data_IF_484237043275
#
_entry.id   IF_484237043275
#
_cell.length_a   1.000
_cell.length_b   1.000
_cell.length_c   1.000
_cell.angle_alpha   90.00
_cell.angle_beta   90.00
_cell.angle_gamma   90.00
#
_symmetry.space_group_name_H-M   'P 1'
#
loop_
_entity.id
_entity.type
_entity.pdbx_description
1 polymer ?
#
# COMPACT_ATOMS: atom_id res chain seq x y z
N UNK A 1 41.77 -1.87 -54.45
CA UNK A 1 42.45 -0.34 -55.05
C UNK A 1 43.81 0.01 -54.09
N UNK A 2 44.76 0.09 -54.44
CA UNK A 2 45.80 0.78 -53.56
C UNK A 2 45.51 1.60 -51.97
N UNK A 3 46.38 1.17 -50.81
CA UNK A 3 47.91 1.54 -50.45
C UNK A 3 48.52 2.62 -50.67
N UNK A 4 48.74 2.85 -49.42
CA UNK A 4 50.26 4.09 -49.15
C UNK A 4 49.76 5.25 -49.10
N UNK A 5 50.15 6.32 -48.23
CA UNK A 5 50.95 7.25 -48.16
C UNK A 5 50.64 7.43 -46.19
N UNK A 6 51.49 7.86 -45.38
CA UNK A 6 53.07 8.08 -45.29
C UNK A 6 53.88 9.40 -45.19
N UNK A 7 54.41 9.85 -43.94
CA UNK A 7 55.42 10.79 -43.56
C UNK A 7 54.90 11.98 -43.57
N UNK A 8 55.24 12.79 -42.66
CA UNK A 8 56.96 13.43 -41.82
C UNK A 8 56.72 13.63 -40.59
N UNK A 9 57.97 13.98 -40.09
CA UNK A 9 58.00 14.34 -38.56
C UNK A 9 58.63 15.94 -38.39
N UNK A 10 58.21 16.56 -37.17
CA UNK A 10 59.52 17.42 -37.01
C UNK A 10 58.95 17.93 -34.88
N UNK A 11 60.16 18.27 -34.76
CA UNK A 11 59.84 18.47 -33.51
C UNK A 11 60.75 19.92 -33.16
N UNK A 12 60.70 20.51 -31.79
CA UNK A 12 61.24 21.15 -31.16
C UNK A 12 60.67 22.06 -29.78
N UNK A 13 61.82 21.77 -28.85
CA UNK A 13 61.00 22.60 -27.37
C UNK A 13 60.82 24.02 -27.34
N UNK A 14 60.59 24.32 -25.57
CA UNK A 14 60.22 25.43 -25.21
C UNK A 14 60.33 26.54 -24.54
N UNK A 15 59.21 27.44 -23.89
CA UNK A 15 59.10 28.50 -23.09
C UNK A 15 58.98 29.67 -22.99
N UNK A 16 58.30 30.59 -22.33
CA UNK A 16 57.55 31.80 -21.64
C UNK A 16 56.45 31.62 -20.54
N UNK A 17 57.00 33.19 -19.96
CA UNK A 17 55.40 32.70 -18.57
C UNK A 17 54.67 34.13 -18.86
N UNK A 18 53.87 34.49 -18.08
CA UNK A 18 53.02 35.08 -17.29
C UNK A 18 52.14 36.38 -18.17
N UNK A 19 51.30 36.72 -17.37
CA UNK A 19 50.36 38.24 -16.65
C UNK A 19 49.97 38.70 -18.33
N UNK A 20 48.06 37.97 -18.54
CA UNK A 20 47.15 39.28 -17.82
C UNK A 20 45.60 38.94 -17.70
N UNK A 21 44.39 39.66 -17.35
CA UNK A 21 43.66 39.55 -16.51
C UNK A 21 42.23 39.97 -17.17
N UNK A 22 41.38 39.25 -17.03
CA UNK A 22 39.98 39.58 -17.13
C UNK A 22 39.71 39.36 -17.83
N UNK A 23 38.53 38.54 -18.40
CA UNK A 23 36.98 39.50 -18.77
C UNK A 23 36.31 37.94 -18.27
N UNK A 24 34.65 38.72 -17.69
CA UNK A 24 34.12 37.80 -17.28
C UNK A 24 32.71 37.76 -18.28
N UNK A 25 32.54 36.51 -18.52
CA UNK A 25 30.99 36.31 -18.90
C UNK A 25 30.17 35.58 -17.96
N UNK A 26 29.04 36.18 -18.10
CA UNK A 26 28.07 35.61 -16.38
C UNK A 26 27.01 34.90 -17.47
N UNK A 27 27.00 33.75 -17.82
CA UNK A 27 26.21 33.03 -18.04
C UNK A 27 25.40 32.95 -16.96
N UNK A 28 24.28 33.54 -16.49
CA UNK A 28 23.84 33.30 -15.37
C UNK A 28 22.45 31.91 -15.40
N UNK A 29 23.09 31.40 -14.03
CA UNK A 29 22.39 30.07 -13.84
C UNK A 29 20.77 30.39 -13.75
N UNK A 30 19.98 30.14 -14.79
CA UNK A 30 18.55 29.94 -14.35
C UNK A 30 18.31 29.23 -13.57
N UNK A 31 17.79 29.81 -12.38
CA UNK A 31 17.17 28.51 -10.98
C UNK A 31 16.19 27.42 -11.58
N UNK A 32 17.22 26.35 -11.25
CA UNK A 32 16.13 25.39 -11.67
C UNK A 32 15.28 25.31 -10.66
N UNK A 33 13.76 25.20 -11.08
CA UNK A 33 12.82 25.26 -10.98
C UNK A 33 12.36 24.10 -10.21
N UNK A 34 12.72 23.33 -8.50
CA UNK A 34 12.30 22.32 -8.00
C UNK A 34 11.20 22.18 -8.47
N UNK A 35 10.72 21.03 -9.53
CA UNK A 35 9.37 20.21 -9.36
C UNK A 35 9.19 20.00 -8.28
N UNK A 36 8.53 21.11 -7.29
CA UNK A 36 7.32 20.43 -6.40
C UNK A 36 6.78 18.79 -6.71
N UNK A 37 7.29 17.90 -6.37
CA UNK A 37 6.36 16.93 -6.74
C UNK A 37 5.01 16.69 -5.99
N UNK A 38 4.25 17.31 -6.19
CA UNK A 38 2.63 17.20 -5.21
C UNK A 38 2.73 15.68 -5.33
N UNK A 39 2.38 15.51 -4.19
CA UNK A 39 2.52 13.89 -3.82
C UNK A 39 1.04 13.66 -3.85
N UNK A 40 0.49 12.77 -4.96
CA UNK A 40 -1.03 12.64 -5.13
C UNK A 40 -1.20 11.68 -3.88
N UNK A 41 -2.26 12.21 -3.08
CA UNK A 41 -2.61 11.04 -1.64
C UNK A 41 -3.32 10.35 -2.22
N UNK A 42 -3.01 9.12 -3.04
CA UNK A 42 -3.76 8.06 -3.86
C UNK A 42 -4.45 7.14 -2.34
N UNK A 43 -5.28 6.77 -2.47
CA UNK A 43 -6.07 5.80 -1.33
C UNK A 43 -5.27 4.74 -1.54
N UNK A 44 -5.18 3.75 -0.57
CA UNK A 44 -4.33 2.42 -0.80
C UNK A 44 -5.34 1.37 -1.65
N UNK A 45 -5.06 0.97 -2.76
CA UNK A 45 -6.37 -0.12 -3.38
C UNK A 45 -5.67 -1.63 -2.93
N UNK A 46 -5.12 -1.52 -1.99
CA UNK A 46 -4.28 -3.33 -1.85
C UNK A 46 -5.32 -3.73 -1.21
N UNK A 47 -6.47 -2.99 -0.50
CA UNK A 47 -7.55 -4.05 0.32
C UNK A 47 -8.62 -4.42 -0.66
N UNK A 48 -8.84 -3.33 -1.50
CA UNK A 48 -9.90 -3.76 -2.53
C UNK A 48 -9.44 -5.37 -3.50
N UNK A 49 -7.98 -5.01 -3.94
CA UNK A 49 -7.44 -6.20 -4.75
C UNK A 49 -7.59 -7.84 -4.02
N UNK A 50 -7.27 -7.52 -2.59
CA UNK A 50 -6.93 -8.52 -1.66
C UNK A 50 -8.53 -9.09 -1.49
N UNK A 51 -9.39 -8.46 -0.97
CA UNK A 51 -10.98 -8.71 -1.25
C UNK A 51 -11.76 -9.40 -2.18
N UNK A 52 -11.03 -8.91 -3.31
CA UNK A 52 -11.28 -9.30 -4.60
C UNK A 52 -11.27 -10.70 -5.03
N UNK A 53 -9.74 -10.82 -4.70
CA UNK A 53 -8.80 -12.13 -4.53
C UNK A 53 -9.74 -12.95 -3.42
N UNK A 54 -9.81 -13.06 -2.14
CA UNK A 54 -10.19 -13.40 -1.36
C UNK A 54 -11.94 -14.14 -1.67
N UNK A 55 -12.73 -13.35 -1.44
CA UNK A 55 -14.06 -13.67 -1.86
C UNK A 55 -13.77 -15.06 -3.09
N UNK A 56 -13.29 -14.77 -3.83
CA UNK A 56 -13.56 -15.95 -5.27
C UNK A 56 -12.84 -17.05 -4.97
N UNK A 57 -11.85 -16.56 -4.57
CA UNK A 57 -10.57 -17.61 -4.26
C UNK A 57 -11.51 -18.68 -2.29
N UNK A 58 -12.33 -18.33 -2.11
CA UNK A 58 -12.79 -18.91 -0.98
C UNK A 58 -13.86 -19.57 -1.83
N UNK A 59 -14.80 -19.30 -2.59
CA UNK A 59 -16.02 -19.64 -2.83
C UNK A 59 -15.78 -21.26 -3.75
N UNK A 60 -14.54 -20.58 -4.77
CA UNK A 60 -13.90 -22.02 -5.59
C UNK A 60 -13.25 -23.11 -4.64
N UNK A 61 -12.90 -22.87 -3.73
CA UNK A 61 -12.09 -23.21 -2.66
C UNK A 61 -13.09 -24.12 -1.83
N UNK A 62 -14.00 -23.82 -1.62
CA UNK A 62 -14.80 -24.74 -1.07
C UNK A 62 -15.42 -25.91 -1.81
N UNK A 63 -15.77 -26.14 -2.94
CA UNK A 63 -16.04 -27.26 -4.50
C UNK A 63 -14.82 -27.46 -4.29
N UNK A 64 -13.53 -27.08 -4.49
CA UNK A 64 -12.16 -28.15 -4.90
C UNK A 64 -11.87 -29.12 -3.92
N UNK A 65 -11.93 -28.37 -2.53
CA UNK A 65 -12.51 -29.36 -1.13
C UNK A 65 -12.97 -30.57 -1.10
N UNK A 66 -13.78 -30.14 -1.87
CA UNK A 66 -15.65 -31.21 -2.10
C UNK A 66 -16.28 -30.55 -0.64
N UNK A 67 -16.39 -29.88 0.00
CA UNK A 67 -17.04 -29.01 1.14
C UNK A 67 -18.40 -29.16 0.67
N UNK A 68 -18.99 -28.09 -0.50
CA UNK A 68 -20.17 -27.70 -1.29
C UNK A 68 -19.76 -29.13 -2.63
N UNK A 69 -21.38 -28.80 -2.58
CA UNK A 69 -21.57 -29.93 -3.72
C UNK A 69 -21.55 -29.23 -5.12
N UNK A 70 -20.68 -30.28 -6.33
CA UNK A 70 -20.25 -29.85 -7.32
C UNK A 70 -21.42 -29.27 -8.23
N UNK A 71 -22.89 -29.26 -8.22
CA UNK A 71 -24.03 -29.12 -8.77
C UNK A 71 -24.25 -27.98 -8.61
N UNK A 72 -23.56 -26.78 -7.50
CA UNK A 72 -23.91 -25.47 -7.52
C UNK A 72 -22.56 -24.72 -7.50
N UNK A 73 -21.68 -25.33 -8.15
CA UNK A 73 -20.02 -24.86 -8.15
C UNK A 73 -20.14 -23.24 -9.51
N UNK A 74 -21.34 -23.00 -9.97
CA UNK A 74 -21.23 -22.38 -11.08
C UNK A 74 -21.76 -20.86 -9.98
N UNK A 75 -21.90 -20.88 -9.30
CA UNK A 75 -22.03 -19.74 -8.13
C UNK A 75 -20.24 -19.12 -8.46
N UNK A 76 -19.68 -19.30 -8.67
CA UNK A 76 -17.78 -18.64 -8.40
C UNK A 76 -18.28 -18.03 -10.45
N UNK A 77 -18.82 -18.20 -11.14
CA UNK A 77 -18.56 -17.67 -12.43
C UNK A 77 -19.31 -16.44 -12.42
N UNK A 78 -20.51 -15.51 -11.43
CA UNK A 78 -20.61 -14.13 -11.67
C UNK A 78 -19.35 -13.43 -10.56
N UNK A 79 -18.64 -14.21 -9.39
CA UNK A 79 -17.79 -13.62 -9.00
C UNK A 79 -16.45 -13.21 -9.57
N UNK A 80 -16.29 -15.02 -10.28
CA UNK A 80 -14.82 -14.69 -11.30
C UNK A 80 -15.24 -13.47 -12.43
N UNK A 81 -16.10 -13.08 -12.90
CA UNK A 81 -16.03 -12.46 -14.00
C UNK A 81 -16.26 -10.40 -13.03
N UNK A 82 -16.99 -10.60 -12.42
CA UNK A 82 -16.83 -9.39 -11.63
C UNK A 82 -16.38 -9.04 -10.51
N UNK A 83 -16.31 -9.62 -9.75
CA UNK A 83 -15.16 -9.41 -8.23
C UNK A 83 -13.90 -9.34 -8.89
N UNK A 84 -14.08 -10.93 -8.92
CA UNK A 84 -12.26 -11.25 -8.62
C UNK A 84 -11.54 -10.91 -10.00
N UNK A 85 -12.42 -11.13 -10.74
CA UNK A 85 -12.17 -10.76 -12.08
C UNK A 85 -12.40 -9.08 -12.23
N UNK A 86 -13.28 -8.57 -12.51
CA UNK A 86 -13.20 -6.77 -13.33
C UNK A 86 -12.53 -6.33 -12.07
N UNK A 87 -13.16 -6.38 -10.74
CA UNK A 87 -12.94 -5.28 -9.78
C UNK A 87 -11.12 -5.65 -9.32
N UNK A 88 -10.63 -6.50 -9.51
CA UNK A 88 -9.60 -6.97 -9.13
C UNK A 88 -8.46 -6.40 -10.21
N UNK A 89 -8.84 -6.61 -10.98
CA UNK A 89 -8.02 -5.90 -12.52
C UNK A 89 -8.35 -4.29 -12.16
N UNK A 90 -9.27 -3.47 -11.85
CA UNK A 90 -9.15 -2.10 -11.02
C UNK A 90 -8.53 -1.72 -10.47
N UNK A 91 -8.35 -2.67 -8.95
CA UNK A 91 -7.48 -2.21 -8.11
C UNK A 91 -5.95 -2.83 -9.19
N UNK A 92 -5.75 -3.48 -9.59
CA UNK A 92 -4.43 -3.15 -10.26
C UNK A 92 -4.08 -2.25 -11.13
N UNK A 93 -5.01 -1.78 -11.69
CA UNK A 93 -4.64 -0.15 -12.13
C UNK A 93 -4.46 0.83 -11.20
N UNK A 94 -5.49 0.73 -10.70
CA UNK A 94 -5.34 1.78 -9.18
C UNK A 94 -3.37 1.33 -8.64
N UNK A 95 -2.99 0.22 -8.50
CA UNK A 95 -1.62 0.18 -8.03
C UNK A 95 -0.65 0.79 -8.58
N UNK A 96 -0.82 0.66 -10.23
CA UNK A 96 0.15 1.37 -11.10
C UNK A 96 0.34 3.05 -10.67
N UNK A 97 -1.24 3.60 -10.40
CA UNK A 97 -1.43 5.32 -10.11
C UNK A 97 -0.85 5.42 -9.00
N UNK A 98 -0.76 4.27 -8.15
CA UNK A 98 -0.07 4.13 -6.78
C UNK A 98 1.76 3.87 -6.51
N UNK A 99 1.79 4.14 -7.58
CA UNK A 99 3.35 3.59 -8.17
C UNK A 99 3.90 1.43 -7.54
N UNK A 100 3.02 1.34 -7.38
CA UNK A 100 3.11 -0.40 -7.23
C UNK A 100 3.29 -1.41 -7.92
N UNK A 101 4.22 -1.27 -8.25
CA UNK A 101 4.40 -2.34 -9.38
C UNK A 101 4.02 -4.07 -8.83
N UNK A 102 4.45 -3.86 -7.83
CA UNK A 102 4.23 -5.01 -7.26
C UNK A 102 2.42 -5.31 -7.18
N UNK A 103 1.84 -4.85 -6.60
CA UNK A 103 0.48 -4.96 -6.30
C UNK A 103 -0.17 -4.95 -8.25
N UNK A 104 0.38 -3.73 -8.87
CA UNK A 104 -0.54 -4.27 -10.14
C UNK A 104 -0.20 -5.00 -10.76
N UNK A 105 0.94 -5.45 -10.86
CA UNK A 105 1.55 -6.67 -11.33
C UNK A 105 0.60 -7.88 -11.20
N UNK A 106 0.14 -8.32 -9.50
CA UNK A 106 -0.52 -9.15 -8.99
C UNK A 106 -2.00 -9.18 -8.97
N UNK A 107 -2.72 -8.00 -9.02
CA UNK A 107 -4.27 -7.70 -9.09
C UNK A 107 -4.58 -7.90 -10.23
N UNK A 108 -3.75 -7.15 -11.30
CA UNK A 108 -3.93 -7.12 -12.84
C UNK A 108 -3.92 -8.92 -13.68
N UNK A 109 -3.04 -9.46 -12.65
CA UNK A 109 -2.82 -10.72 -13.31
C UNK A 109 -3.49 -11.77 -13.03
N UNK A 110 -3.97 -11.41 -11.34
CA UNK A 110 -4.87 -12.15 -10.98
C UNK A 110 -6.64 -12.01 -11.22
N UNK A 111 -6.58 -10.87 -12.16
CA UNK A 111 -8.03 -10.74 -12.48
C UNK A 111 -7.94 -10.97 -13.66
N UNK A 112 -6.78 -10.91 -14.41
CA UNK A 112 -7.24 -12.05 -15.55
C UNK A 112 -7.36 -13.24 -15.45
N UNK A 113 -6.50 -13.85 -14.63
CA UNK A 113 -6.65 -15.39 -14.20
C UNK A 113 -8.40 -15.43 -14.13
N UNK A 114 -8.90 -15.02 -13.05
CA UNK A 114 -10.43 -14.79 -12.94
C UNK A 114 -11.10 -14.78 -14.06
N UNK A 115 -11.24 -13.26 -14.73
CA UNK A 115 -11.76 -13.43 -15.85
C UNK A 115 -11.54 -14.75 -17.12
N UNK A 116 -10.44 -14.87 -17.44
CA UNK A 116 -10.10 -15.87 -18.19
C UNK A 116 -10.49 -17.36 -18.08
N UNK A 117 -10.11 -18.01 -16.61
CA UNK A 117 -10.88 -19.07 -15.69
C UNK A 117 -12.31 -19.24 -15.94
N UNK A 118 -13.06 -18.09 -15.70
CA UNK A 118 -14.63 -18.15 -16.30
C UNK A 118 -15.20 -18.43 -17.64
N UNK A 119 -14.29 -17.31 -18.24
CA UNK A 119 -14.60 -18.30 -19.88
C UNK A 119 -13.69 -19.17 -20.36
N UNK A 120 -13.08 -19.71 -19.49
CA UNK A 120 -12.27 -21.33 -20.10
C UNK A 120 -13.74 -22.19 -19.77
N UNK A 121 -13.67 -22.31 -18.23
CA UNK A 121 -14.93 -23.00 -17.91
C UNK A 121 -15.92 -22.82 -18.17
N UNK A 122 -16.61 -21.85 -18.91
CA UNK A 122 -18.17 -21.69 -19.50
C UNK A 122 -17.57 -21.78 -20.75
N UNK A 123 -16.98 -21.72 -21.72
CA UNK A 123 -17.16 -21.51 -23.33
C UNK A 123 -16.19 -22.68 -23.98
N UNK A 124 -15.00 -22.61 -23.09
CA UNK A 124 -13.37 -23.99 -23.74
C UNK A 124 -13.79 -25.13 -23.30
N UNK A 125 -13.73 -25.47 -22.06
CA UNK A 125 -13.57 -26.66 -21.49
C UNK A 125 -14.74 -27.58 -21.83
N UNK A 126 -16.13 -26.99 -21.65
CA UNK A 126 -16.87 -28.38 -22.20
C UNK A 126 -17.16 -28.54 -23.63
N UNK A 127 -16.46 -27.71 -24.58
CA UNK A 127 -15.96 -27.89 -26.27
C UNK A 127 -14.40 -28.87 -26.57
N UNK A 128 -14.03 -29.36 -25.75
CA UNK A 128 -12.98 -30.36 -25.32
C UNK A 128 -13.26 -31.89 -25.30
N UNK A 129 -12.28 -32.63 -25.30
CA UNK A 129 -12.40 -33.64 -25.50
C UNK A 129 -12.60 -34.35 -23.97
N UNK A 130 -13.20 -35.17 -23.65
CA UNK A 130 -13.69 -35.11 -21.95
C UNK A 130 -12.28 -36.20 -21.40
N UNK A 131 -11.54 -36.92 -22.48
CA UNK A 131 -10.73 -37.71 -21.98
C UNK A 131 -8.84 -36.96 -21.96
N UNK A 132 -9.06 -35.31 -22.33
CA UNK A 132 -7.95 -34.69 -22.25
C UNK A 132 -8.36 -32.97 -21.61
N UNK A 133 -9.58 -32.90 -21.64
CA UNK A 133 -9.85 -31.38 -20.24
C UNK A 133 -8.90 -31.65 -19.36
N UNK A 134 -8.18 -32.39 -18.51
CA UNK A 134 -7.40 -32.53 -17.88
C UNK A 134 -6.32 -32.01 -17.97
N UNK A 135 -5.64 -32.34 -18.82
CA UNK A 135 -4.43 -32.13 -19.62
C UNK A 135 -4.27 -30.07 -19.80
N UNK A 136 -5.04 -29.66 -20.79
CA UNK A 136 -5.26 -28.20 -20.51
C UNK A 136 -6.03 -27.53 -19.44
N UNK A 137 -6.53 -27.98 -18.12
CA UNK A 137 -6.67 -27.61 -16.97
C UNK A 137 -5.66 -28.03 -16.20
N UNK A 138 -4.68 -28.33 -16.10
CA UNK A 138 -3.63 -28.21 -15.59
C UNK A 138 -2.19 -28.07 -16.13
N UNK A 139 -2.64 -27.48 -17.72
CA UNK A 139 -1.37 -26.55 -18.36
C UNK A 139 -1.95 -25.28 -17.95
N UNK A 140 -3.04 -24.84 -17.74
CA UNK A 140 -3.44 -23.69 -17.42
C UNK A 140 -3.16 -22.95 -16.03
N UNK A 141 -3.01 -24.27 -15.42
CA UNK A 141 -2.75 -24.28 -13.11
C UNK A 141 -1.96 -24.18 -13.69
N UNK A 142 -0.71 -24.73 -14.13
CA UNK A 142 0.63 -25.09 -14.12
C UNK A 142 0.91 -23.12 -14.45
N UNK A 143 0.77 -22.56 -15.60
CA UNK A 143 1.48 -21.53 -15.92
C UNK A 143 1.27 -20.20 -14.41
N UNK A 144 -0.09 -20.50 -13.57
CA UNK A 144 -0.45 -19.77 -12.68
C UNK A 144 0.27 -19.93 -11.23
N UNK A 145 0.62 -21.73 -11.73
CA UNK A 145 1.98 -22.05 -10.22
C UNK A 145 2.91 -21.54 -10.27
N UNK A 146 3.79 -21.03 -11.90
CA UNK A 146 4.87 -20.80 -12.04
C UNK A 146 4.79 -19.08 -11.72
N UNK A 147 3.91 -18.21 -12.05
CA UNK A 147 3.83 -16.98 -11.95
C UNK A 147 3.71 -17.03 -10.31
N UNK A 148 2.55 -17.71 -9.56
CA UNK A 148 2.56 -17.02 -8.16
C UNK A 148 3.80 -18.19 -7.52
N UNK A 149 4.81 -18.64 -8.04
CA UNK A 149 6.22 -18.79 -7.31
C UNK A 149 6.81 -18.36 -7.26
N UNK A 150 7.01 -17.43 -8.34
CA UNK A 150 7.77 -16.21 -8.46
C UNK A 150 7.75 -14.98 -7.74
N UNK A 151 6.30 -14.30 -7.93
CA UNK A 151 5.42 -13.41 -6.95
C UNK A 151 5.56 -14.07 -5.14
N UNK A 152 5.60 -15.36 -4.70
CA UNK A 152 6.31 -15.74 -3.48
C UNK A 152 7.54 -15.37 -3.05
N UNK A 153 8.44 -15.30 -3.81
CA UNK A 153 10.05 -15.06 -3.69
C UNK A 153 9.69 -13.53 -3.59
N UNK A 154 9.31 -12.43 -4.75
CA UNK A 154 9.35 -11.25 -4.33
C UNK A 154 8.41 -10.79 -3.28
N UNK A 155 7.01 -11.36 -2.96
CA UNK A 155 6.35 -10.73 -1.88
C UNK A 155 7.69 -11.06 -0.66
N UNK A 156 8.43 -11.69 -0.22
CA UNK A 156 9.35 -11.70 0.86
C UNK A 156 9.84 -10.41 1.75
N UNK A 157 9.72 -9.49 0.80
CA UNK A 157 10.18 -8.32 0.91
C UNK A 157 9.25 -7.28 1.15
N UNK A 158 7.92 -7.95 1.58
CA UNK A 158 6.60 -6.69 1.70
C UNK A 158 6.59 -6.53 3.48
N UNK A 159 5.03 -7.30 3.87
CA UNK A 159 5.09 -8.04 4.98
C UNK A 159 4.68 -9.62 4.91
N UNK A 160 4.82 -10.05 6.45
CA UNK A 160 4.61 -11.80 6.46
C UNK A 160 3.14 -12.42 5.92
N UNK A 161 2.27 -11.52 6.30
CA UNK A 161 1.34 -12.09 5.92
C UNK A 161 0.84 -12.40 4.44
N UNK A 162 0.97 -11.24 3.98
CA UNK A 162 0.83 -11.22 2.27
C UNK A 162 1.68 -12.41 1.60
N UNK A 163 3.28 -12.71 2.59
CA UNK A 163 3.87 -13.26 1.76
C UNK A 163 3.75 -14.97 2.10
N UNK A 164 3.11 -14.88 3.29
CA UNK A 164 2.17 -16.15 3.61
C UNK A 164 1.18 -16.25 2.30
N UNK A 165 0.64 -15.49 2.23
CA UNK A 165 -1.01 -15.70 1.58
C UNK A 165 -0.35 -16.22 0.21
N UNK A 166 0.36 -15.77 -0.28
CA UNK A 166 1.24 -15.89 -1.80
C UNK A 166 1.90 -17.22 -1.80
N UNK A 167 2.51 -18.02 -0.89
CA UNK A 167 3.22 -18.97 -0.54
C UNK A 167 2.81 -19.93 -0.66
N UNK A 168 0.90 -19.67 0.02
CA UNK A 168 -0.36 -20.74 0.38
C UNK A 168 -1.19 -20.85 -1.11
N UNK A 169 -0.58 -19.42 -1.87
CA UNK A 169 -1.25 -20.08 -3.19
C UNK A 169 -0.71 -20.70 -4.10
N UNK A 170 1.14 -20.62 -3.79
CA UNK A 170 1.51 -21.18 -4.84
C UNK A 170 1.68 -23.26 -4.43
N UNK A 171 1.19 -22.93 -3.38
CA UNK A 171 0.94 -24.66 -3.07
C UNK A 171 -0.48 -24.88 -3.27
N UNK A 172 -1.41 -24.19 -3.78
CA UNK A 172 -2.80 -24.08 -3.79
C UNK A 172 -2.70 -24.17 -5.83
N UNK A 173 -2.25 -24.09 -6.50
CA UNK A 173 -1.73 -23.74 -7.64
C UNK A 173 -0.99 -25.20 -8.52
N UNK A 174 0.15 -25.37 -7.51
CA UNK A 174 0.84 -26.51 -7.51
C UNK A 174 0.27 -28.19 -7.13
N UNK A 175 -0.98 -28.14 -6.27
CA UNK A 175 -1.43 -29.24 -5.95
C UNK A 175 -3.12 -29.27 -6.96
N UNK A 176 -3.56 -28.12 -7.14
CA UNK A 176 -4.68 -28.57 -8.69
C UNK A 176 -3.75 -28.90 -9.86
N UNK A 177 -3.30 -28.52 -10.18
CA UNK A 177 -2.10 -28.77 -11.46
C UNK A 177 -1.40 -30.11 -10.95
N UNK A 178 -1.20 -30.94 -10.29
CA UNK A 178 -0.83 -31.98 -9.93
C UNK A 178 -2.55 -32.94 -10.04
N UNK A 179 -3.35 -32.72 -9.14
CA UNK A 179 -4.63 -33.33 -9.74
C UNK A 179 -5.48 -33.15 -10.57
N UNK A 180 -5.28 -31.83 -11.63
CA UNK A 180 -5.66 -32.38 -12.99
C UNK A 180 -4.34 -33.04 -13.75
N UNK A 181 -3.29 -33.17 -13.96
CA UNK A 181 -2.37 -34.14 -14.43
C UNK A 181 -2.49 -35.47 -14.45
N UNK A 182 -2.24 -35.62 -12.71
CA UNK A 182 -2.75 -37.08 -12.60
C UNK A 182 -3.70 -37.62 -12.33
N UNK A 183 -4.62 -36.57 -12.86
CA UNK A 183 -6.63 -36.87 -12.31
C UNK A 183 -6.73 -37.34 -10.84
N UNK A 184 -6.01 -37.16 -9.82
CA UNK A 184 -5.83 -37.78 -8.74
C UNK A 184 -7.04 -36.46 -7.79
N UNK A 185 -7.86 -36.93 -7.48
CA UNK A 185 -8.83 -36.02 -6.50
C UNK A 185 -8.38 -35.35 -5.45
N UNK A 186 -7.82 -36.70 -4.83
CA UNK A 186 -6.98 -36.24 -3.35
C UNK A 186 -6.07 -35.46 -3.69
N UNK A 187 -5.40 -35.19 -4.16
CA UNK A 187 -4.08 -33.43 -4.68
C UNK A 187 -5.46 -32.34 -5.18
N UNK A 188 -6.74 -32.39 -5.67
CA UNK A 188 -7.49 -31.72 -6.12
C UNK A 188 -7.90 -30.89 -4.48
N UNK A 189 -8.11 -32.03 -4.04
CA UNK A 189 -9.49 -31.83 -2.13
C UNK A 189 -8.04 -30.97 -1.06
N UNK A 190 -6.86 -30.98 -1.56
CA UNK A 190 -5.60 -30.66 -0.57
C UNK A 190 -5.75 -29.32 -1.36
N UNK A 191 -5.90 -29.06 -2.96
CA UNK A 191 -5.47 -27.96 -3.13
C UNK A 191 -6.52 -26.83 -2.61
N UNK A 192 -8.31 -27.39 -2.48
CA UNK A 192 -8.71 -26.71 -2.04
C UNK A 192 -8.76 -26.45 -1.03
N UNK A 193 -8.03 -27.25 0.34
CA UNK A 193 -8.23 -26.72 1.88
C UNK A 193 -7.10 -25.73 1.39
N UNK A 194 -6.00 -25.35 1.21
CA UNK A 194 -4.51 -24.66 0.78
C UNK A 194 -5.33 -23.50 0.18
N UNK A 195 -6.21 -23.47 -0.28
CA UNK A 195 -7.23 -21.86 -0.99
C UNK A 195 -8.16 -21.08 -0.46
N UNK A 196 -8.37 -22.25 0.69
CA UNK A 196 -9.42 -22.01 1.94
C UNK A 196 -8.48 -20.92 3.07
N UNK A 197 -7.16 -21.73 3.11
CA UNK A 197 -6.06 -21.03 3.98
C UNK A 197 -5.42 -19.84 3.12
N UNK A 198 -5.41 -19.47 2.45
CA UNK A 198 -5.16 -18.24 0.98
C UNK A 198 -6.30 -17.59 1.13
N UNK A 199 -7.20 -17.57 0.88
CA UNK A 199 -8.39 -16.60 0.95
C UNK A 199 -8.48 -16.16 2.52
N UNK A 200 -8.31 -16.95 3.42
CA UNK A 200 -8.36 -16.53 5.12
C UNK A 200 -7.52 -15.77 5.30
N UNK A 201 -6.22 -15.99 4.62
CA UNK A 201 -4.93 -15.14 4.98
C UNK A 201 -4.64 -13.51 3.82
N UNK A 202 -5.22 -14.06 2.86
CA UNK A 202 -5.74 -12.48 1.87
C UNK A 202 -6.72 -11.78 2.48
N UNK A 203 -7.66 -12.02 3.25
CA UNK A 203 -8.90 -11.27 4.16
C UNK A 203 -8.21 -10.71 5.16
N UNK A 204 -7.38 -11.33 5.86
CA UNK A 204 -6.23 -10.78 7.11
C UNK A 204 -6.00 -9.29 6.97
N UNK A 205 -5.06 -10.14 5.41
CA UNK A 205 -4.31 -8.63 4.73
C UNK A 205 -4.66 -7.50 4.13
N UNK A 206 -6.11 -8.09 3.76
CA UNK A 206 -6.82 -6.59 3.54
C UNK A 206 -7.96 -6.20 4.42
N UNK A 207 -8.40 -6.66 5.93
CA UNK A 207 -8.51 -6.24 6.53
C UNK A 207 -7.53 -5.59 7.53
N UNK A 208 -6.28 -6.14 8.12
CA UNK A 208 -5.70 -4.80 8.52
C UNK A 208 -5.22 -3.83 8.01
N UNK A 209 -5.14 -4.17 6.79
CA UNK A 209 -4.93 -2.45 5.72
C UNK A 209 -5.70 -1.50 5.96
N UNK A 210 -7.31 -2.24 5.61
CA UNK A 210 -8.25 -1.32 5.98
C UNK A 210 -8.19 -0.57 7.31
N UNK A 211 -7.87 -1.72 8.51
CA UNK A 211 -7.86 -1.06 9.94
C UNK A 211 -6.42 -0.11 10.29
N UNK A 212 -5.58 -0.36 9.22
CA UNK A 212 -4.30 0.69 9.38
C UNK A 212 -4.75 2.14 8.93
N UNK A 213 -5.10 2.28 8.17
CA UNK A 213 -5.84 3.56 7.00
C UNK A 213 -6.75 3.97 7.97
N UNK A 214 -7.72 3.11 8.72
CA UNK A 214 -9.23 3.85 9.31
C UNK A 214 -8.81 4.19 10.64
N UNK A 215 -7.85 3.44 11.43
CA UNK A 215 -7.74 4.01 12.41
C UNK A 215 -6.08 4.44 12.80
N UNK A 216 -5.25 4.44 11.58
CA UNK A 216 -3.87 5.36 11.44
C UNK A 216 -3.07 4.61 12.44
N UNK A 217 -3.13 3.67 13.20
CA UNK A 217 -2.01 2.76 13.74
C UNK A 217 -2.04 1.04 13.27
N UNK A 218 -1.14 0.17 13.75
CA UNK A 218 -1.60 -1.15 13.24
C UNK A 218 -1.95 -2.24 14.45
N UNK A 219 -3.56 -2.26 14.19
CA UNK A 219 -4.38 -2.91 15.16
C UNK A 219 -4.27 -4.20 14.75
N UNK A 220 -3.84 -4.74 14.39
CA UNK A 220 -3.56 -6.52 14.04
C UNK A 220 -2.28 -6.69 13.18
N UNK A 221 -1.34 -7.69 13.63
CA UNK A 221 0.00 -7.59 13.44
C UNK A 221 0.26 -8.25 11.34
N UNK A 222 0.01 -7.50 10.86
CA UNK A 222 0.30 -7.45 9.33
C UNK A 222 2.09 -8.27 9.25
N UNK A 223 2.73 -7.67 10.33
CA UNK A 223 4.14 -8.00 10.68
C UNK A 223 5.44 -7.28 9.49
N UNK A 224 5.15 -6.30 9.11
CA UNK A 224 5.85 -5.27 8.29
C UNK A 224 7.43 -5.46 8.12
N UNK A 225 8.29 -5.67 7.38
CA UNK A 225 9.88 -6.28 7.71
C UNK A 225 10.18 -4.89 7.69
N UNK A 226 10.69 -4.20 9.74
CA UNK A 226 12.07 -3.25 9.75
C UNK A 226 12.87 -3.20 9.06
N UNK A 227 12.88 -2.50 8.23
CA UNK A 227 14.33 -2.01 7.73
C UNK A 227 14.99 -1.58 8.91
N UNK A 228 16.52 -2.32 9.54
CA UNK A 228 17.39 -1.84 10.12
C UNK A 228 18.12 -0.64 9.30
N UNK A 229 17.94 0.68 9.51
CA UNK A 229 18.92 1.89 9.13
C UNK A 229 19.58 1.52 10.75
N UNK A 230 20.65 1.60 10.00
CA UNK A 230 22.01 1.85 10.73
C UNK A 230 22.20 3.27 10.18
N UNK A 231 21.99 4.20 10.75
CA UNK A 231 22.87 5.02 10.43
C UNK A 231 23.82 4.51 11.74
N UNK A 232 24.90 4.97 10.81
CA UNK A 232 26.62 4.51 11.92
C UNK A 232 26.85 6.02 11.77
N UNK A 233 26.48 6.26 13.39
CA UNK A 233 26.78 8.03 13.57
C UNK A 233 28.29 8.81 13.20
N UNK A 234 29.18 7.40 13.03
CA UNK A 234 30.37 8.13 12.46
C UNK A 234 30.47 7.96 11.02
N UNK A 235 29.46 8.26 10.22
CA UNK A 235 29.26 8.53 8.72
C UNK A 235 29.03 9.56 7.90
N UNK A 236 28.47 10.58 8.97
CA UNK A 236 28.11 11.84 8.28
C UNK A 236 29.26 12.69 8.66
N UNK A 237 30.08 12.98 7.45
CA UNK A 237 31.05 13.82 7.41
C UNK A 237 30.59 14.80 6.25
N UNK A 238 30.34 15.90 7.26
CA UNK A 238 29.58 16.86 6.68
C UNK A 238 30.90 17.68 6.40
N UNK A 239 31.15 18.44 4.95
CA UNK A 239 31.95 19.28 4.88
C UNK A 239 31.24 20.63 5.09
N UNK A 240 31.87 21.30 6.11
CA UNK A 240 31.23 22.47 6.44
C UNK A 240 31.45 23.52 5.43
N UNK A 241 32.04 23.57 4.38
CA UNK A 241 32.17 24.69 3.07
C UNK A 241 31.43 24.40 2.45
N UNK A 242 30.64 23.75 2.76
CA UNK A 242 29.36 23.49 1.53
C UNK A 242 28.28 23.98 1.74
N UNK A 243 28.13 25.42 2.60
CA UNK A 243 26.95 25.64 3.20
C UNK A 243 26.97 27.05 2.07
N UNK A 244 25.54 26.53 0.91
CA UNK A 244 24.99 27.49 0.04
C UNK A 244 24.13 26.71 -0.61
N UNK A 245 23.28 26.52 0.11
CA UNK A 245 21.59 25.80 -0.89
C UNK A 245 21.24 25.15 0.23
N UNK A 246 20.93 24.92 0.88
CA UNK A 246 20.11 23.19 1.57
C UNK A 246 19.39 23.84 3.18
N UNK A 247 18.24 24.82 3.09
CA UNK A 247 17.62 24.49 4.18
C UNK A 247 16.80 23.82 4.43
N UNK A 248 16.04 24.09 3.39
CA UNK A 248 14.49 23.14 2.94
C UNK A 248 14.57 21.66 2.94
N UNK A 249 15.41 21.36 2.64
CA UNK A 249 15.78 19.66 2.59
C UNK A 249 15.59 19.09 3.89
N UNK A 250 16.37 19.60 4.65
CA UNK A 250 16.16 19.46 6.61
C UNK A 250 14.95 19.64 7.07
N UNK A 251 14.49 21.51 7.12
CA UNK A 251 13.46 21.32 7.66
C UNK A 251 12.02 20.39 6.94
N UNK A 252 12.22 20.24 5.65
CA UNK A 252 10.71 19.25 5.83
C UNK A 252 11.21 18.18 6.15
N UNK A 253 12.11 17.31 6.64
CA UNK A 253 12.27 16.04 7.00
C UNK A 253 12.32 15.83 8.39
N UNK A 254 12.49 17.36 9.60
CA UNK A 254 11.80 17.90 10.89
C UNK A 254 10.78 17.96 10.84
N UNK A 255 9.99 18.40 9.66
CA UNK A 255 8.66 19.13 9.64
C UNK A 255 7.61 17.68 9.47
N UNK A 256 8.10 16.33 8.78
CA UNK A 256 7.52 15.45 8.47
C UNK A 256 7.80 14.59 9.72
N UNK A 257 8.66 15.09 10.33
CA UNK A 257 8.92 13.91 12.00
C UNK A 257 8.27 14.69 13.08
N UNK A 258 8.29 15.98 13.14
CA UNK A 258 7.19 16.68 14.17
C UNK A 258 5.76 16.46 13.96
N UNK A 259 5.38 16.69 12.51
CA UNK A 259 4.27 16.16 12.32
C UNK A 259 3.49 14.81 12.33
N UNK A 260 4.49 13.89 12.49
CA UNK A 260 4.18 12.41 13.54
C UNK A 260 4.38 12.61 14.56
N UNK A 261 5.24 12.96 15.54
CA UNK A 261 5.34 13.45 16.97
C UNK A 261 4.23 14.16 17.78
N UNK A 262 3.62 15.05 16.93
CA UNK A 262 2.24 15.90 17.55
C UNK A 262 1.15 14.82 17.46
N UNK A 263 1.39 13.88 16.07
CA UNK A 263 0.04 12.98 15.96
C UNK A 263 -0.13 12.15 16.38
N UNK A 264 1.39 11.91 17.84
CA UNK A 264 1.29 10.32 18.99
C UNK A 264 1.16 11.30 19.93
N UNK A 265 0.99 12.45 20.43
CA UNK A 265 0.91 13.03 21.40
C UNK A 265 -0.18 14.01 21.36
N UNK A 266 -1.36 13.45 22.07
CA UNK A 266 -2.66 14.02 22.21
C UNK A 266 -2.53 15.53 23.08
N UNK A 267 -2.60 16.06 22.17
CA UNK A 267 -2.53 17.91 22.91
C UNK A 267 -3.93 18.53 22.61
N UNK A 268 -4.96 19.04 22.81
CA UNK A 268 -5.64 19.47 21.96
C UNK A 268 -5.31 21.30 21.40
N UNK A 269 -5.94 21.44 20.39
CA UNK A 269 -5.23 22.78 19.78
C UNK A 269 -6.17 24.25 20.37
N UNK A 270 -6.78 23.13 21.13
CA UNK A 270 -7.85 24.80 22.19
C UNK A 270 -7.68 25.23 23.50
N UNK A 271 -5.63 25.41 23.78
CA UNK A 271 -5.43 25.64 24.85
C UNK A 271 -3.96 26.46 25.18
N UNK A 272 -3.97 27.24 23.93
CA UNK A 272 -2.86 28.17 24.02
C UNK A 272 -3.24 29.22 23.13
N UNK A 273 -4.07 30.19 23.75
CA UNK A 273 -4.37 31.76 23.78
C UNK A 273 -2.85 32.31 24.01
N UNK A 274 -2.00 33.04 22.90
CA UNK A 274 -0.87 33.95 23.60
C UNK A 274 -1.63 35.18 23.23
N UNK A 275 -2.02 35.89 24.21
CA UNK A 275 -2.30 37.56 24.18
C UNK A 275 -1.25 38.28 23.80
N UNK A 276 -1.02 38.92 23.03
CA UNK A 276 0.40 39.59 22.63
C UNK A 276 0.91 40.78 23.29
N UNK A 277 -0.51 41.01 24.28
CA UNK A 277 -0.72 42.68 24.76
C UNK A 277 -0.83 42.46 26.44
N UNK A 278 0.39 41.82 26.90
CA UNK A 278 0.06 41.62 28.02
C UNK A 278 1.65 41.96 28.74
N UNK A 279 2.31 42.90 28.58
CA UNK A 279 3.54 43.45 29.19
C UNK A 279 3.51 44.83 29.73
N UNK A 280 2.60 44.75 30.91
CA UNK A 280 2.64 45.68 32.26
C UNK A 280 3.28 44.85 33.34
N UNK A 281 4.26 46.08 33.68
CA UNK A 281 4.26 45.67 35.53
C UNK A 281 3.95 46.58 36.25
N UNK A 282 3.24 46.55 36.70
CA UNK A 282 3.31 47.75 37.78
C UNK A 282 3.11 47.09 39.11
N UNK A 283 4.01 47.49 40.18
CA UNK A 283 4.27 47.48 41.97
C UNK A 283 2.71 48.24 42.27
N UNK A 284 2.32 48.20 43.20
CA UNK A 284 1.76 48.78 44.62
C UNK A 284 0.02 47.98 44.79
N UNK A 285 0.20 48.56 46.15
CA UNK A 285 -1.34 48.26 47.27
C UNK A 285 -2.06 47.12 47.18
N UNK A 286 -2.38 46.58 48.00
CA UNK A 286 -2.98 46.68 49.55
C UNK A 286 -4.16 47.58 49.26
N UNK A 287 -5.48 46.99 49.59
CA UNK A 287 -6.44 47.22 50.69
C UNK A 287 -7.34 46.05 51.30
N UNK A 288 -8.24 46.46 51.99
CA UNK A 288 -8.57 44.94 53.05
C UNK A 288 -10.03 45.53 52.90
N UNK A 289 -11.27 44.64 53.10
CA UNK A 289 -12.81 44.96 53.89
C UNK A 289 -13.37 44.80 52.62
N UNK A 290 -14.91 44.60 52.67
CA UNK A 290 -15.80 43.66 53.29
C UNK A 290 -17.24 43.90 53.14
N UNK A 291 -18.55 43.19 53.69
CA UNK A 291 -19.82 43.70 53.30
C UNK A 291 -20.57 43.46 51.93
N UNK A 292 -21.90 43.67 52.27
CA UNK A 292 -23.33 43.10 51.47
C UNK A 292 -23.80 42.11 50.75
N UNK A 293 -24.87 41.50 51.01
CA UNK A 293 -25.79 41.25 50.92
C UNK A 293 -26.87 41.54 49.78
N UNK A 294 -27.85 41.47 49.16
CA UNK A 294 -29.19 40.91 49.70
C UNK A 294 -29.55 39.48 49.43
N UNK A 295 -30.93 38.74 49.80
CA UNK A 295 -32.09 37.67 49.34
C UNK A 295 -32.58 38.33 48.41
N UNK A 296 -33.48 36.76 47.86
CA UNK A 296 -34.89 36.72 47.47
C UNK A 296 -34.82 34.82 46.78
N UNK A 297 -35.56 33.79 46.96
CA UNK A 297 -37.23 33.79 47.29
C UNK A 297 -37.48 34.10 46.05
N UNK A 298 -38.86 33.56 44.71
CA UNK A 298 -39.22 32.07 45.43
C UNK A 298 -39.64 31.97 43.89
N UNK A 299 -40.49 31.17 43.08
CA UNK A 299 -40.95 29.89 43.97
C UNK A 299 -40.88 28.53 42.59
N UNK A 300 -40.88 27.06 43.34
CA UNK A 300 -42.35 26.25 43.56
C UNK A 300 -43.11 26.45 42.48
N UNK A 301 -43.65 25.59 41.42
CA UNK A 301 -44.46 24.82 41.34
C UNK A 301 -44.35 23.33 40.50
N UNK A 302 -44.75 22.30 40.98
CA UNK A 302 -45.24 20.85 40.47
C UNK A 302 -46.20 20.81 39.45
N UNK A 303 -46.22 20.18 38.50
CA UNK A 303 -47.52 19.02 38.17
C UNK A 303 -47.45 18.12 37.58
N UNK A 304 -47.80 17.07 37.54
CA UNK A 304 -47.52 15.79 37.32
C UNK A 304 -48.33 15.11 36.41
N UNK A 305 -47.80 13.98 35.84
CA UNK A 305 -48.34 12.60 35.56
C UNK A 305 -49.14 12.54 33.35
N UNK A 306 -48.50 11.18 33.19
CA UNK A 306 -49.09 10.54 32.78
C UNK A 306 -49.45 10.58 31.11
N UNK A 307 -49.78 9.26 30.01
CA UNK A 307 -49.91 8.16 29.90
C UNK A 307 -49.46 7.24 28.72
N UNK A 308 -48.78 6.30 28.58
CA UNK A 308 -49.03 5.41 27.51
C UNK A 308 -48.85 6.10 25.88
N UNK A 309 -48.61 5.10 24.93
CA UNK A 309 -48.97 3.85 24.16
C UNK A 309 -50.31 4.25 23.04
N UNK A 310 -50.28 3.82 21.98
CA UNK A 310 -49.98 2.76 21.67
C UNK A 310 -50.13 3.23 19.54
N UNK A 311 -49.33 1.92 18.89
CA UNK A 311 -49.34 1.82 17.46
C UNK A 311 -48.94 3.31 16.66
N UNK A 312 -49.16 2.23 15.07
CA UNK A 312 -49.06 2.64 13.93
C UNK A 312 -47.47 2.47 12.85
N UNK A 313 -47.41 2.10 11.59
CA UNK A 313 -47.73 1.09 11.46
C UNK A 313 -46.84 0.94 10.50
#
# INVERSE_FOLDING_TARGET
>A
MTTNADVENAVYMPRGEESSRSEEENHGRQPRLQSVETTLLVANPGPLGLNSFAITTFILSMFNAGILPASVEKVVIPLAYFYGGSVQVLAGIAELVAKNTFGATAFCSYGAFWLSFAYYVMAIAPGLDKEKVHIATGLFLFTWTVFTTYMAVASSRTFRALNCAFVLLAITFALLTIGEWGEVKGFKKAGGYFGLLTAITAWYCAFGLVLLDTWKYEVVPLAFYKHKINVDEDSIDVDEDSVDDHEDSVEILLVMTQLMLMKTLDVDEDSIDVDEDSVTVDEDAVDVDEDSVDDHEDSVDDHEDSVNEDRLS
#
